data_IF_821421139582
#
_entry.id   IF_821421139582
#
_cell.length_a   1.000
_cell.length_b   1.000
_cell.length_c   1.000
_cell.angle_alpha   90.00
_cell.angle_beta   90.00
_cell.angle_gamma   90.00
#
_symmetry.space_group_name_H-M   'P 1'
#
loop_
_entity.id
_entity.type
_entity.pdbx_description
1 polymer ?
#
# COMPACT_ATOMS: atom_id res chain seq x y z
N UNK A 1 -8.64 -14.97 0.00
CA UNK A 1 -9.59 -14.63 0.96
C UNK A 1 -9.23 -14.55 2.35
N UNK A 2 -8.00 -15.15 2.57
CA UNK A 2 -8.07 -15.73 3.83
C UNK A 2 -7.38 -14.19 5.04
N UNK A 3 -6.99 -13.11 4.34
CA UNK A 3 -6.75 -11.92 4.95
C UNK A 3 -8.49 -11.25 4.91
N UNK A 4 -9.11 -11.10 4.36
CA UNK A 4 -10.80 -10.89 4.30
C UNK A 4 -11.20 -11.19 5.40
N UNK A 5 -11.26 -12.88 5.16
CA UNK A 5 -12.28 -13.58 6.32
C UNK A 5 -11.59 -13.61 7.85
N UNK A 6 -10.40 -12.87 8.33
CA UNK A 6 -9.80 -13.25 9.25
C UNK A 6 -9.70 -11.83 9.88
N UNK A 7 -10.39 -10.95 9.40
CA UNK A 7 -10.29 -9.57 10.36
C UNK A 7 -8.82 -8.75 10.52
N UNK A 8 -7.71 -9.21 9.83
CA UNK A 8 -6.36 -8.69 9.86
C UNK A 8 -6.24 -7.62 9.57
N UNK A 9 -5.42 -6.45 9.92
CA UNK A 9 -5.33 -4.73 9.28
C UNK A 9 -4.27 -5.52 8.45
N UNK A 10 -4.98 -4.42 7.00
CA UNK A 10 -4.47 -4.98 6.27
C UNK A 10 -4.08 -3.07 5.28
N UNK A 11 -3.28 -2.96 4.51
CA UNK A 11 -2.93 -1.78 3.73
C UNK A 11 -2.37 -2.30 2.29
N UNK A 12 -3.08 -1.67 1.29
CA UNK A 12 -2.55 -1.98 0.10
C UNK A 12 -1.88 -0.22 -0.38
N UNK A 13 -0.14 0.01 -0.83
CA UNK A 13 0.28 0.78 -0.99
C UNK A 13 0.44 0.80 -2.80
N UNK A 14 0.85 1.84 -3.46
CA UNK A 14 0.96 1.95 -4.66
C UNK A 14 2.33 2.07 -4.39
N UNK A 15 2.89 1.25 -5.30
CA UNK A 15 4.55 1.03 -5.48
C UNK A 15 5.37 1.91 -6.86
N UNK A 16 4.42 2.83 -7.67
CA UNK A 16 4.95 2.43 -9.38
C UNK A 16 4.18 2.31 -10.13
N UNK A 17 4.59 2.17 -11.29
CA UNK A 17 4.08 1.64 -12.76
C UNK A 17 5.47 0.83 -13.24
N UNK A 18 4.98 -0.03 -14.02
CA UNK A 18 5.76 -1.10 -14.80
C UNK A 18 6.36 -0.36 -16.09
N UNK A 19 6.90 -0.97 -16.90
CA UNK A 19 7.43 -0.83 -17.87
C UNK A 19 6.63 -0.68 -18.92
N UNK A 20 5.12 -0.74 -18.68
CA UNK A 20 4.12 -0.87 -19.70
C UNK A 20 3.09 0.65 -19.20
N UNK A 21 3.59 0.72 -18.18
CA UNK A 21 2.83 2.12 -17.80
C UNK A 21 1.73 1.51 -16.40
N UNK A 22 1.98 0.78 -16.38
CA UNK A 22 0.65 -0.22 -15.26
C UNK A 22 0.51 -0.19 -13.79
N UNK A 23 -0.05 0.74 -13.47
CA UNK A 23 0.24 0.62 -11.64
C UNK A 23 0.26 -0.48 -10.76
N UNK A 24 1.23 -0.74 -9.82
CA UNK A 24 0.99 -2.03 -9.25
C UNK A 24 1.33 -1.36 -7.72
N UNK A 25 1.28 -2.45 -6.84
CA UNK A 25 1.15 -1.79 -5.34
C UNK A 25 1.84 -3.20 -4.63
N UNK A 26 1.75 -2.95 -3.32
CA UNK A 26 2.00 -3.83 -2.27
C UNK A 26 1.17 -3.74 -1.23
N UNK A 27 1.01 -5.05 -0.87
CA UNK A 27 -0.25 -5.55 0.51
C UNK A 27 0.42 -6.04 1.27
N UNK A 28 0.14 -4.74 2.47
CA UNK A 28 0.84 -5.51 4.18
C UNK A 28 -0.37 -5.90 4.95
N UNK A 29 -0.12 -7.38 5.48
CA UNK A 29 -0.77 -7.56 6.47
C UNK A 29 -0.07 -8.16 7.56
N UNK A 30 -0.58 -7.17 8.60
CA UNK A 30 -0.32 -7.48 10.27
C UNK A 30 -0.87 -7.98 11.04
N UNK A 31 -0.66 -8.61 12.39
CA UNK A 31 -1.44 -9.20 13.41
C UNK A 31 -2.52 -8.50 13.93
N UNK A 32 -3.48 -9.37 14.24
CA UNK A 32 -4.57 -8.64 14.76
C UNK A 32 -4.56 -7.66 16.15
N UNK A 33 -5.38 -6.50 15.66
CA UNK A 33 -5.22 -5.26 16.65
C UNK A 33 -4.16 -4.59 16.12
N UNK A 34 -3.17 -4.59 15.22
CA UNK A 34 -1.92 -4.41 15.41
C UNK A 34 -1.68 -3.02 14.00
N UNK A 35 -3.00 -1.99 14.18
CA UNK A 35 -2.98 -1.28 13.34
C UNK A 35 -1.90 -0.48 13.12
N UNK A 36 -1.62 0.12 14.26
CA UNK A 36 -0.59 1.12 14.45
C UNK A 36 1.09 0.34 13.85
N UNK A 37 1.20 -1.08 13.39
CA UNK A 37 2.18 -1.54 13.14
C UNK A 37 2.29 -1.57 11.70
N UNK A 38 1.16 -2.08 11.10
CA UNK A 38 0.71 -2.00 9.45
C UNK A 38 1.31 -0.36 9.28
N UNK A 39 0.34 0.23 9.63
CA UNK A 39 0.98 1.84 9.17
C UNK A 39 1.95 2.46 9.38
N UNK A 40 2.99 1.72 10.65
CA UNK A 40 4.24 2.09 10.91
C UNK A 40 5.42 1.52 9.61
N UNK A 41 4.71 0.77 9.53
CA UNK A 41 5.70 0.05 7.99
C UNK A 41 5.18 0.73 7.05
N UNK A 42 4.00 1.00 6.33
CA UNK A 42 3.54 1.49 5.39
C UNK A 42 4.08 2.72 5.27
N UNK A 43 4.30 3.54 6.50
CA UNK A 43 5.13 5.01 6.49
C UNK A 43 6.47 5.16 6.43
N UNK A 44 7.38 3.28 6.61
CA UNK A 44 8.70 3.38 6.38
C UNK A 44 8.92 3.30 4.47
N UNK A 45 8.14 2.86 4.20
CA UNK A 45 7.64 2.13 2.45
C UNK A 45 7.80 3.69 2.10
N UNK A 46 6.60 4.43 2.12
CA UNK A 46 6.56 5.56 1.58
C UNK A 46 7.51 6.80 1.87
N UNK A 47 8.52 6.65 2.51
CA UNK A 47 10.18 7.29 2.96
C UNK A 47 11.08 7.06 2.01
N UNK A 48 11.26 5.47 1.78
CA UNK A 48 11.93 5.26 1.07
C UNK A 48 11.19 5.01 -0.85
N UNK A 49 9.97 5.21 -0.91
CA UNK A 49 9.24 4.72 -1.82
C UNK A 49 8.51 5.81 -2.37
N UNK A 50 8.32 7.09 -2.49
CA UNK A 50 7.66 8.34 -2.62
C UNK A 50 6.56 8.26 -3.67
N UNK A 51 5.24 7.59 -3.81
CA UNK A 51 4.20 7.10 -4.95
C UNK A 51 3.65 8.41 -5.24
N UNK A 52 3.72 9.38 -4.87
CA UNK A 52 2.87 11.25 -5.16
C UNK A 52 3.56 11.19 -5.94
N UNK A 53 4.99 10.97 -6.79
CA UNK A 53 5.27 11.26 -7.99
C UNK A 53 4.48 10.33 -8.84
N UNK A 54 3.76 9.89 -9.00
CA UNK A 54 3.31 8.71 -10.22
C UNK A 54 1.61 9.17 -9.69
N UNK A 55 0.94 9.95 -9.34
CA UNK A 55 -0.27 10.41 -9.13
C UNK A 55 -1.12 11.02 -10.45
N UNK A 56 -1.55 9.76 -10.88
CA UNK A 56 -2.59 10.83 -12.61
C UNK A 56 -2.93 11.69 -12.31
N UNK A 57 -2.71 12.96 -13.07
CA UNK A 57 -3.69 14.02 -13.02
C UNK A 57 -5.37 13.51 -13.24
N UNK A 58 -5.47 14.14 -12.11
CA UNK A 58 -7.03 14.01 -11.95
C UNK A 58 -7.79 14.92 -13.02
N UNK A 59 -7.84 13.79 -13.55
CA UNK A 59 -9.85 14.72 -14.99
C UNK A 59 -10.44 15.18 -14.35
N UNK A 60 -10.89 16.31 -14.06
CA UNK A 60 -12.12 16.70 -13.70
C UNK A 60 -13.22 16.90 -14.95
#
# INVERSE_FOLDING_TARGET
>A
YYVTLTGHPAISLPLGVDAKGMPFGLQIVGPPHRDLLVLQAAHAFEQVLPWQQHRPALAL
#
